data_IF_435954150871
#
_entry.id   IF_435954150871
#
_cell.length_a   1.000
_cell.length_b   1.000
_cell.length_c   1.000
_cell.angle_alpha   90.00
_cell.angle_beta   90.00
_cell.angle_gamma   90.00
#
_symmetry.space_group_name_H-M   'P 1'
#
loop_
_entity.id
_entity.type
_entity.pdbx_description
1 polymer ?
#
# COMPACT_ATOMS: atom_id res chain seq x y z
N UNK A 1 -3.77 -21.27 24.08
CA UNK A 1 -2.74 -21.04 24.69
C UNK A 1 -2.53 -20.88 23.41
N UNK A 2 -1.36 -20.04 23.21
CA UNK A 2 -0.36 -18.89 21.84
C UNK A 2 0.72 -20.53 21.55
N UNK A 3 0.71 -21.51 20.52
CA UNK A 3 1.47 -22.53 20.05
C UNK A 3 2.34 -21.88 18.92
N UNK A 4 2.92 -22.77 19.64
CA UNK A 4 4.62 -23.02 18.49
C UNK A 4 4.32 -22.30 17.28
N UNK A 5 3.54 -23.22 16.10
CA UNK A 5 2.59 -23.40 15.27
C UNK A 5 2.14 -21.67 14.52
N UNK A 6 1.34 -21.20 15.86
CA UNK A 6 1.00 -19.93 15.66
C UNK A 6 2.24 -18.62 15.66
N UNK A 7 3.31 -18.80 16.48
CA UNK A 7 4.75 -17.98 16.18
C UNK A 7 5.43 -18.23 14.83
N UNK A 8 5.46 -19.40 14.37
CA UNK A 8 5.70 -19.80 12.85
C UNK A 8 4.69 -18.95 11.84
N UNK A 9 3.13 -19.20 11.84
CA UNK A 9 2.51 -18.25 11.00
C UNK A 9 2.51 -16.26 11.33
N UNK A 10 2.71 -16.02 12.46
CA UNK A 10 2.84 -14.73 12.48
C UNK A 10 4.40 -14.56 12.13
N UNK A 11 5.55 -14.96 12.30
CA UNK A 11 6.72 -14.74 11.35
C UNK A 11 6.61 -14.91 9.96
N UNK A 12 5.93 -16.10 9.26
CA UNK A 12 6.16 -15.95 8.04
C UNK A 12 4.89 -14.60 7.32
N UNK A 13 4.19 -14.30 8.07
CA UNK A 13 3.26 -13.23 7.82
C UNK A 13 3.81 -12.27 7.86
N UNK A 14 4.93 -11.91 8.83
CA UNK A 14 5.97 -10.75 8.86
C UNK A 14 6.40 -10.47 7.36
N UNK A 15 7.00 -11.71 7.13
CA UNK A 15 7.63 -11.96 6.02
C UNK A 15 6.90 -11.52 4.49
N UNK A 16 5.60 -11.63 4.69
CA UNK A 16 4.59 -11.44 3.69
C UNK A 16 4.35 -9.67 3.11
N UNK A 17 4.64 -9.08 4.90
CA UNK A 17 4.29 -7.59 5.18
C UNK A 17 5.72 -6.79 4.55
N UNK A 18 7.19 -7.64 4.77
CA UNK A 18 8.01 -6.73 4.89
C UNK A 18 8.23 -6.29 3.32
N UNK A 19 8.29 -7.98 2.43
CA UNK A 19 8.18 -8.00 0.83
C UNK A 19 7.36 -7.15 0.58
N UNK A 20 6.03 -6.44 0.88
CA UNK A 20 5.31 -5.58 0.36
C UNK A 20 5.71 -4.22 1.08
N UNK A 21 6.10 -4.44 1.66
CA UNK A 21 7.16 -2.76 1.98
C UNK A 21 8.10 -2.40 1.01
N UNK A 22 8.98 -3.43 0.69
CA UNK A 22 10.42 -3.05 0.10
C UNK A 22 10.06 -2.63 -1.28
N UNK A 23 9.00 -3.63 -1.73
CA UNK A 23 8.80 -3.45 -2.89
C UNK A 23 8.04 -1.57 -3.66
N UNK A 24 7.12 -1.14 -1.97
CA UNK A 24 6.70 0.01 -2.32
C UNK A 24 7.52 1.03 -2.02
N UNK A 25 8.94 1.11 -1.46
CA UNK A 25 9.87 2.05 -1.18
C UNK A 25 10.62 2.24 -2.82
N UNK A 26 10.84 0.88 -3.23
CA UNK A 26 11.67 0.71 -4.63
C UNK A 26 10.70 1.18 -5.80
N UNK A 27 9.41 1.13 -5.52
CA UNK A 27 8.26 2.12 -6.61
C UNK A 27 8.39 3.36 -6.73
N UNK A 28 8.46 3.79 -4.98
CA UNK A 28 8.38 5.27 -4.99
C UNK A 28 9.90 6.05 -5.27
N UNK A 29 10.69 5.49 -5.11
CA UNK A 29 11.61 5.53 -5.51
C UNK A 29 12.35 5.97 -7.19
N UNK A 30 11.60 4.73 -7.74
CA UNK A 30 11.33 4.81 -9.30
C UNK A 30 10.50 5.92 -9.96
N UNK A 31 9.36 6.21 -9.42
CA UNK A 31 8.36 7.03 -9.39
C UNK A 31 9.07 8.35 -9.28
N UNK A 32 9.80 8.74 -8.30
CA UNK A 32 11.16 9.96 -7.80
C UNK A 32 11.68 10.22 -9.04
N UNK A 33 12.74 9.42 -9.27
CA UNK A 33 13.90 9.22 -10.52
C UNK A 33 13.18 9.25 -11.68
N UNK A 34 12.03 9.04 -12.06
CA UNK A 34 11.18 9.61 -13.45
C UNK A 34 10.56 10.99 -13.56
N UNK A 35 10.58 11.31 -12.55
CA UNK A 35 10.71 12.88 -12.40
C UNK A 35 9.01 13.70 -12.06
N UNK A 36 8.29 12.54 -11.17
CA UNK A 36 7.20 12.73 -10.85
C UNK A 36 7.12 13.89 -9.29
N UNK A 37 6.05 14.11 -9.09
CA UNK A 37 6.19 14.84 -7.46
C UNK A 37 6.42 13.86 -6.67
N UNK A 38 7.00 14.02 -5.89
CA UNK A 38 7.41 12.97 -4.29
C UNK A 38 5.87 12.17 -3.80
N UNK A 39 5.15 13.58 -3.98
CA UNK A 39 3.79 13.47 -2.96
C UNK A 39 2.99 12.54 -4.23
N UNK A 40 3.09 12.70 -5.27
CA UNK A 40 2.02 11.96 -6.42
C UNK A 40 2.58 10.33 -6.44
N UNK A 41 3.93 10.35 -6.60
CA UNK A 41 4.84 9.04 -6.27
C UNK A 41 3.99 8.32 -5.21
N UNK A 42 4.12 8.88 -4.18
CA UNK A 42 4.39 8.22 -3.25
C UNK A 42 2.60 7.63 -2.98
N UNK A 43 1.75 8.66 -3.40
CA UNK A 43 -0.08 8.24 -3.08
C UNK A 43 0.07 7.40 -4.15
N UNK A 44 0.39 7.52 -5.57
CA UNK A 44 -0.10 6.80 -6.91
C UNK A 44 0.64 5.22 -6.65
N UNK A 45 1.74 5.29 -5.95
CA UNK A 45 2.67 3.92 -5.70
C UNK A 45 1.46 2.99 -5.07
N UNK A 46 1.43 3.91 -3.76
CA UNK A 46 0.63 3.12 -2.24
C UNK A 46 -0.88 2.69 -2.70
N UNK A 47 -1.31 3.57 -3.36
CA UNK A 47 -2.74 2.97 -4.48
C UNK A 47 -3.00 1.75 -5.50
N UNK A 48 -1.84 2.26 -5.99
CA UNK A 48 -1.69 0.84 -6.94
C UNK A 48 -1.40 -0.74 -6.32
N UNK A 49 -0.84 -0.25 -5.23
CA UNK A 49 -0.27 -1.82 -4.10
C UNK A 49 -1.38 -2.38 -3.53
N UNK A 50 -2.40 -1.56 -3.49
CA UNK A 50 -3.74 -1.58 -3.04
C UNK A 50 -4.48 -3.14 -2.94
N UNK A 51 -4.59 -3.31 -4.32
CA UNK A 51 -4.75 -4.30 -4.84
C UNK A 51 -4.12 -6.03 -4.82
N UNK A 52 -3.07 -5.91 -5.23
CA UNK A 52 -2.24 -7.15 -4.36
C UNK A 52 -1.89 -7.68 -3.56
N UNK A 53 -2.20 -6.22 -2.28
CA UNK A 53 -2.29 -6.62 -0.90
C UNK A 53 -3.57 -7.69 0.03
N UNK A 54 -4.61 -6.86 -1.64
CA UNK A 54 -6.06 -7.52 -1.30
C UNK A 54 -6.07 -9.10 -1.31
N UNK A 55 -5.61 -8.62 -3.25
CA UNK A 55 -5.59 -10.54 -3.34
C UNK A 55 -4.80 -11.53 -2.62
N UNK A 56 -3.73 -10.99 -2.11
CA UNK A 56 -2.44 -11.95 -1.55
C UNK A 56 -3.14 -12.06 -0.24
N UNK A 57 -4.16 -11.34 0.96
CA UNK A 57 -4.73 -11.74 2.20
C UNK A 57 -5.92 -12.35 1.92
N UNK A 58 -7.05 -12.42 0.57
CA UNK A 58 -7.59 -13.46 0.39
C UNK A 58 -7.61 -14.59 0.05
N UNK A 59 -6.41 -14.53 -0.57
CA UNK A 59 -5.85 -16.11 -1.17
C UNK A 59 -5.61 -17.22 0.47
N UNK A 60 -4.71 -16.00 1.48
CA UNK A 60 -4.24 -16.84 2.33
C UNK A 60 -5.58 -17.26 3.27
N UNK A 61 -6.67 -16.21 3.44
CA UNK A 61 -8.03 -16.19 4.19
C UNK A 61 -8.52 -17.83 3.85
N UNK A 62 -8.61 -17.62 2.36
CA UNK A 62 -9.29 -18.62 1.73
C UNK A 62 -8.28 -20.23 2.10
N UNK A 63 -7.19 -20.21 1.97
CA UNK A 63 -6.37 -21.49 2.23
C UNK A 63 -6.49 -21.57 3.49
N UNK A 64 -6.64 -21.08 4.51
CA UNK A 64 -6.95 -21.21 5.62
C UNK A 64 -7.80 -21.90 6.64
N UNK A 65 -9.42 -21.55 5.43
CA UNK A 65 -10.45 -22.37 6.05
C UNK A 65 -10.35 -23.62 6.34
N UNK A 66 -9.70 -24.76 5.31
CA UNK A 66 -9.53 -25.81 5.90
C UNK A 66 -9.34 -26.49 6.98
N UNK A 67 -7.86 -25.61 7.23
CA UNK A 67 -7.23 -25.91 7.99
C UNK A 67 -7.84 -26.05 9.57
N UNK A 68 -8.77 -24.94 9.36
CA UNK A 68 -9.35 -24.37 11.08
C UNK A 68 -10.19 -25.95 11.49
N UNK A 69 -10.55 -27.14 10.58
CA UNK A 69 -10.97 -27.98 11.15
C UNK A 69 -9.98 -29.29 11.50
N UNK A 70 -8.30 -28.67 11.50
CA UNK A 70 -7.43 -29.80 12.80
C UNK A 70 -7.25 -29.24 14.00
N UNK A 71 -7.37 -30.18 14.28
CA UNK A 71 -7.24 -30.10 16.51
C UNK A 71 -5.64 -29.45 16.71
N UNK A 72 -4.70 -29.88 15.65
CA UNK A 72 -3.13 -29.36 15.45
C UNK A 72 -2.80 -27.54 14.75
N UNK A 73 -3.34 -27.21 13.51
CA UNK A 73 -3.39 -26.12 12.98
C UNK A 73 -4.32 -25.20 13.27
N UNK A 74 -5.55 -25.39 13.79
CA UNK A 74 -6.78 -24.79 14.66
C UNK A 74 -6.27 -23.45 15.46
N UNK A 75 -5.87 -23.53 16.32
CA UNK A 75 -5.02 -22.08 17.22
C UNK A 75 -3.74 -21.40 16.27
N UNK A 76 -3.16 -21.67 15.05
CA UNK A 76 -2.58 -21.06 14.16
C UNK A 76 -3.67 -20.87 13.36
N UNK A 77 -4.56 -20.92 12.43
CA UNK A 77 -5.34 -20.53 11.46
C UNK A 77 -6.24 -19.34 11.98
N UNK A 78 -6.79 -19.59 13.22
CA UNK A 78 -7.56 -18.40 13.94
C UNK A 78 -6.11 -17.28 14.28
N UNK A 79 -4.87 -16.97 14.63
CA UNK A 79 -4.15 -16.32 14.96
C UNK A 79 -3.48 -15.66 13.67
N UNK A 80 -3.14 -16.50 12.78
CA UNK A 80 -3.29 -15.71 11.39
C UNK A 80 -4.59 -15.38 10.58
N UNK A 81 -5.96 -15.70 11.09
CA UNK A 81 -7.08 -14.98 10.07
C UNK A 81 -7.22 -13.82 11.14
N UNK A 82 -6.85 -13.91 12.42
CA UNK A 82 -6.58 -12.20 13.08
C UNK A 82 -6.00 -11.43 12.65
N UNK A 83 -4.64 -11.77 12.42
CA UNK A 83 -3.22 -10.77 12.16
C UNK A 83 -3.90 -10.53 10.52
N UNK A 84 -3.97 -11.32 10.14
CA UNK A 84 -4.25 -11.23 7.94
C UNK A 84 -5.37 -9.83 8.14
N UNK A 85 -6.59 -10.50 8.85
CA UNK A 85 -7.93 -9.09 8.53
C UNK A 85 -7.29 -8.07 9.80
N UNK A 86 -6.96 -7.90 10.95
CA UNK A 86 -5.96 -6.36 11.32
C UNK A 86 -4.96 -6.06 10.19
N UNK A 87 -4.10 -6.13 9.54
CA UNK A 87 -3.10 -5.70 8.92
C UNK A 87 -4.12 -5.39 7.49
N UNK A 88 -4.88 -6.18 7.44
CA UNK A 88 -5.71 -5.49 6.11
C UNK A 88 -6.88 -4.71 6.27
N UNK A 89 -7.49 -4.21 7.84
CA UNK A 89 -7.95 -3.36 7.54
C UNK A 89 -7.14 -2.34 8.13
N UNK A 90 -5.99 -2.44 9.24
CA UNK A 90 -4.59 -1.52 9.30
C UNK A 90 -4.15 -0.74 8.32
N UNK A 91 -4.12 -1.31 6.80
CA UNK A 91 -3.71 -1.01 5.10
C UNK A 91 -4.92 -0.20 5.18
N UNK A 92 -5.95 -1.10 5.22
CA UNK A 92 -7.08 -0.19 3.96
C UNK A 92 -7.94 0.98 5.11
N UNK A 93 -7.51 1.32 6.45
CA UNK A 93 -7.99 2.49 6.92
C UNK A 93 -6.51 3.85 6.89
N UNK A 94 -4.61 3.07 6.88
CA UNK A 94 -3.70 3.93 6.85
C UNK A 94 -3.83 4.69 6.06
N UNK A 95 -4.11 3.46 4.05
CA UNK A 95 -4.31 4.50 3.04
C UNK A 95 -5.03 6.13 2.66
N UNK A 96 -6.05 5.34 3.16
CA UNK A 96 -7.14 6.88 2.97
C UNK A 96 -7.26 8.00 4.25
N UNK A 97 -6.60 7.25 5.37
CA UNK A 97 -6.04 8.05 6.36
C UNK A 97 -4.60 9.45 5.97
N UNK A 98 -3.92 8.40 5.24
CA UNK A 98 -2.59 9.15 4.81
C UNK A 98 -2.94 10.29 3.69
N UNK A 99 -4.18 9.56 2.36
CA UNK A 99 -4.16 10.33 1.72
C UNK A 99 -5.09 11.77 2.18
N UNK A 100 -5.94 11.86 2.87
CA UNK A 100 -6.54 12.78 3.34
C UNK A 100 -5.58 13.78 4.44
N UNK A 101 -4.99 13.18 4.92
CA UNK A 101 -4.09 14.11 5.67
C UNK A 101 -3.05 14.94 4.43
N UNK A 102 -2.65 13.78 3.75
CA UNK A 102 -1.96 14.89 2.70
C UNK A 102 -2.37 15.69 1.76
N UNK A 103 -3.24 14.85 1.27
CA UNK A 103 -4.59 15.97 0.09
C UNK A 103 -5.45 17.12 0.62
N UNK A 104 -5.39 17.37 2.28
CA UNK A 104 -6.21 18.50 2.83
C UNK A 104 -4.65 19.42 2.83
N UNK A 105 -2.92 19.11 2.94
CA UNK A 105 -1.94 19.54 2.53
C UNK A 105 -1.69 20.32 1.36
N UNK A 106 -2.16 19.44 0.36
CA UNK A 106 -1.66 19.97 -1.19
C UNK A 106 -2.57 20.78 -1.49
N UNK A 107 -2.77 21.92 -1.37
CA UNK A 107 -3.31 23.12 -2.08
C UNK A 107 -2.44 23.78 -2.77
N UNK A 108 -1.32 23.37 -2.45
CA UNK A 108 -0.06 24.52 -3.20
C UNK A 108 1.09 24.00 -3.56
N UNK A 109 0.97 22.59 -4.39
CA UNK A 109 2.36 23.38 -5.23
C UNK A 109 2.03 23.07 -6.71
N UNK A 110 2.46 24.63 -7.29
CA UNK A 110 2.05 25.76 -8.26
C UNK A 110 2.29 24.89 -9.62
N UNK A 111 2.21 24.94 -10.29
CA UNK A 111 2.71 24.59 -11.82
C UNK A 111 3.53 24.90 -12.01
N UNK A 112 4.59 24.74 -12.25
CA UNK A 112 5.36 25.14 -13.34
C UNK A 112 5.71 25.35 -14.56
N UNK A 113 4.59 25.45 -15.53
CA UNK A 113 4.35 25.44 -16.82
C UNK A 113 3.42 27.11 -17.10
N UNK A 114 3.23 27.52 -16.23
CA UNK A 114 3.72 29.34 -16.67
C UNK A 114 4.73 30.06 -16.72
N UNK A 115 5.40 29.47 -18.05
CA UNK A 115 6.43 29.42 -19.05
C UNK A 115 5.82 30.30 -19.76
N UNK A 116 5.81 31.69 -19.32
CA UNK A 116 4.96 33.01 -20.09
C UNK A 116 5.19 32.46 -21.80
N UNK A 117 3.97 32.59 -22.44
CA UNK A 117 3.58 32.82 -24.12
C UNK A 117 3.91 34.53 -24.23
N UNK A 118 5.02 34.66 -24.90
CA UNK A 118 4.81 36.40 -25.32
C UNK A 118 3.88 36.49 -26.27
N UNK A 119 3.50 38.17 -26.01
CA UNK A 119 2.02 38.62 -26.59
C UNK A 119 2.60 38.06 -28.21
N UNK A 120 1.36 37.76 -28.56
CA UNK A 120 1.31 37.51 -30.29
C UNK A 120 1.77 39.00 -30.72
N UNK A 121 2.83 39.48 -31.60
CA UNK A 121 3.35 40.89 -32.12
C UNK A 121 2.17 40.77 -33.66
N UNK A 122 1.70 42.14 -33.19
CA UNK A 122 0.46 42.42 -34.78
C UNK A 122 1.34 42.60 -35.80
N UNK A 123 0.82 41.68 -37.00
CA UNK A 123 1.12 41.77 -38.02
C UNK A 123 1.24 43.11 -39.07
N UNK A 124 2.23 43.44 -39.59
CA UNK A 124 1.92 44.22 -40.83
C UNK A 124 2.04 45.79 -40.79
N UNK A 125 3.13 46.43 -41.10
CA UNK A 125 2.76 47.63 -42.05
C UNK A 125 4.02 48.19 -42.21
#
# INVERSE_FOLDING_TARGET
PFGFVAMLGVIAMFGIIMRNSVILVDQIEQDIAVGHGRFDAIVGATVRRFRPITLTAAAAVLALIPLLRSNFFGPMATALMGGITSATVLTLFYLPALYAAWFRVKSDERDPHDGGTPPAAPSGA
#
